data_IF_698246788632
#
_entry.id   IF_698246788632
#
_cell.length_a   1.000
_cell.length_b   1.000
_cell.length_c   1.000
_cell.angle_alpha   90.00
_cell.angle_beta   90.00
_cell.angle_gamma   90.00
#
_symmetry.space_group_name_H-M   'P 1'
#
loop_
_entity.id
_entity.type
_entity.pdbx_description
1 polymer ?
#
# COMPACT_ATOMS: atom_id res chain seq x y z
N UNK A 1 2.70 -0.47 14.63
CA UNK A 1 2.21 0.03 13.22
C UNK A 1 2.85 -0.40 12.09
N UNK A 2 1.50 -1.48 11.62
CA UNK A 2 2.63 -2.79 10.78
C UNK A 2 2.29 -2.36 9.30
N UNK A 3 3.47 -1.98 8.07
CA UNK A 3 3.39 -1.50 6.78
C UNK A 3 3.38 -2.68 6.52
N UNK A 4 1.89 -2.67 5.37
CA UNK A 4 1.95 -3.64 4.44
C UNK A 4 1.90 -3.02 2.94
N UNK A 5 2.49 -2.97 1.77
CA UNK A 5 2.97 -2.36 0.87
C UNK A 5 2.13 -3.73 0.00
N UNK A 6 1.25 -3.24 -0.58
CA UNK A 6 0.37 -3.75 -1.78
C UNK A 6 0.81 -3.85 -3.51
N UNK A 7 1.96 -4.08 -3.36
CA UNK A 7 2.46 -4.19 -4.85
C UNK A 7 1.81 -4.91 -5.67
N UNK A 8 0.56 -4.34 -6.70
CA UNK A 8 0.29 -5.18 -7.91
C UNK A 8 1.05 -5.34 -8.86
N UNK A 9 1.65 -6.79 -9.04
CA UNK A 9 2.23 -6.84 -10.29
C UNK A 9 1.44 -8.29 -11.24
N UNK A 10 2.02 -7.44 -12.44
CA UNK A 10 1.27 -8.35 -13.46
C UNK A 10 2.12 -9.26 -14.02
N UNK A 11 1.87 -10.16 -14.55
CA UNK A 11 2.87 -11.59 -14.93
C UNK A 11 3.51 -11.51 -16.57
N UNK A 12 4.30 -11.87 -17.07
CA UNK A 12 4.31 -11.80 -18.27
C UNK A 12 5.26 -12.57 -18.64
N UNK A 13 4.97 -13.86 -19.30
CA UNK A 13 5.88 -15.17 -19.32
C UNK A 13 6.55 -15.56 -20.40
N UNK A 14 8.09 -15.40 -20.27
CA UNK A 14 8.76 -17.18 -21.52
C UNK A 14 9.73 -17.43 -20.49
N UNK A 15 9.37 -18.68 -21.78
CA UNK A 15 10.78 -19.94 -21.22
C UNK A 15 11.80 -20.27 -21.67
N UNK A 16 12.26 -21.40 -21.14
CA UNK A 16 13.52 -22.13 -21.93
C UNK A 16 14.83 -21.87 -21.57
N UNK A 17 15.64 -23.24 -21.25
CA UNK A 17 17.33 -22.81 -21.16
C UNK A 17 18.09 -23.45 -19.65
N UNK A 18 18.74 -24.49 -20.54
CA UNK A 18 18.47 -25.57 -19.30
C UNK A 18 20.42 -25.65 -18.69
N UNK A 19 20.50 -26.11 -17.57
CA UNK A 19 21.38 -27.09 -16.88
C UNK A 19 22.95 -26.53 -17.04
N UNK A 20 23.48 -26.23 -15.80
CA UNK A 20 24.80 -26.83 -14.91
C UNK A 20 24.87 -26.44 -13.65
N UNK A 21 25.37 -27.89 -13.15
CA UNK A 21 25.23 -28.03 -11.38
C UNK A 21 26.90 -28.03 -11.23
N UNK A 22 26.95 -27.36 -9.52
CA UNK A 22 27.94 -27.51 -8.69
C UNK A 22 27.63 -27.62 -7.66
N UNK A 23 27.27 -28.64 -6.86
CA UNK A 23 27.74 -28.59 -5.08
C UNK A 23 27.69 -27.54 -4.12
N UNK A 24 26.52 -27.74 -3.44
CA UNK A 24 26.09 -27.06 -2.26
C UNK A 24 25.89 -28.31 -1.26
N UNK A 25 26.12 -28.11 0.15
CA UNK A 25 26.11 -28.66 1.40
C UNK A 25 24.79 -29.11 2.05
N UNK A 26 24.52 -30.55 2.75
CA UNK A 26 23.20 -31.12 2.70
C UNK A 26 22.64 -30.19 3.82
N UNK A 27 21.75 -29.13 3.56
CA UNK A 27 20.55 -29.30 4.51
C UNK A 27 19.82 -30.20 4.25
N UNK A 28 18.96 -30.62 5.75
CA UNK A 28 18.20 -31.52 5.96
C UNK A 28 16.93 -31.35 4.90
N UNK A 29 16.49 -31.50 3.78
CA UNK A 29 15.41 -31.37 2.99
C UNK A 29 14.23 -32.33 3.84
N UNK A 30 13.58 -32.13 4.18
CA UNK A 30 11.95 -32.83 4.24
C UNK A 30 11.65 -33.39 3.02
N UNK A 31 11.21 -34.17 2.61
CA UNK A 31 10.53 -34.84 1.87
C UNK A 31 9.50 -33.86 0.83
N UNK A 32 9.58 -33.43 0.24
CA UNK A 32 8.66 -32.57 -0.80
C UNK A 32 7.39 -33.46 -0.91
N UNK A 33 6.04 -33.56 -0.35
CA UNK A 33 5.22 -34.53 -0.44
C UNK A 33 4.50 -33.98 -2.64
N UNK A 34 4.17 -35.28 -2.82
CA UNK A 34 3.28 -35.15 -4.46
C UNK A 34 2.13 -34.22 -4.24
N UNK A 35 2.01 -33.82 -5.70
CA UNK A 35 0.98 -33.05 -5.60
C UNK A 35 -0.58 -33.93 -5.26
N UNK A 36 -1.39 -33.53 -4.17
CA UNK A 36 -2.53 -33.86 -4.02
C UNK A 36 -2.88 -34.68 -3.12
N UNK A 37 -1.43 -34.77 -2.52
CA UNK A 37 -1.92 -35.76 -0.75
C UNK A 37 -1.77 -34.78 0.01
N UNK A 38 -2.60 -34.88 1.23
CA UNK A 38 -2.47 -33.94 2.85
C UNK A 38 -1.31 -33.85 3.39
N UNK A 39 -0.74 -32.45 3.25
CA UNK A 39 0.27 -32.77 4.25
C UNK A 39 0.42 -32.83 5.50
N UNK A 40 0.80 -34.38 5.79
CA UNK A 40 0.69 -34.36 7.79
C UNK A 40 0.62 -33.27 8.95
N UNK A 41 1.60 -32.81 8.23
CA UNK A 41 2.36 -32.02 9.25
C UNK A 41 0.70 -30.00 9.40
N UNK A 42 1.11 -29.65 7.70
CA UNK A 42 -0.61 -29.27 7.78
C UNK A 42 -2.01 -29.15 7.98
N UNK A 43 -2.08 -31.23 7.98
CA UNK A 43 -3.00 -31.10 8.92
C UNK A 43 -2.81 -30.83 10.44
N UNK A 44 -2.26 -31.75 10.81
CA UNK A 44 -1.85 -31.62 12.49
C UNK A 44 -1.50 -29.93 13.01
N UNK A 45 -0.98 -28.91 12.34
CA UNK A 45 -1.11 -27.30 12.33
C UNK A 45 -2.75 -27.17 12.14
N UNK A 46 -3.67 -27.40 11.39
CA UNK A 46 -4.87 -26.97 10.54
C UNK A 46 -5.74 -27.52 12.12
N UNK A 47 -5.36 -28.74 12.64
CA UNK A 47 -6.19 -29.57 14.06
C UNK A 47 -5.99 -28.27 15.25
N UNK A 48 -4.88 -28.44 15.63
CA UNK A 48 -4.20 -27.60 16.41
C UNK A 48 -4.88 -25.99 16.26
N UNK A 49 -4.80 -25.08 15.33
CA UNK A 49 -5.69 -24.07 14.99
C UNK A 49 -7.33 -24.02 15.03
N UNK A 50 -7.70 -25.21 15.11
CA UNK A 50 -8.68 -25.51 14.93
C UNK A 50 -9.37 -25.33 16.89
N UNK A 51 -8.61 -25.94 17.51
CA UNK A 51 -8.65 -25.79 18.94
C UNK A 51 -8.76 -24.47 19.20
N UNK A 52 -7.63 -23.43 18.90
CA UNK A 52 -7.43 -22.20 19.13
C UNK A 52 -8.56 -21.27 18.79
N UNK A 53 -9.18 -21.66 16.81
CA UNK A 53 -10.34 -20.58 16.85
C UNK A 53 -11.74 -20.82 17.13
N UNK A 54 -11.75 -22.26 18.24
CA UNK A 54 -13.43 -22.87 18.59
C UNK A 54 -13.24 -21.64 20.28
N UNK A 55 -11.81 -21.67 20.98
CA UNK A 55 -11.72 -21.42 21.96
C UNK A 55 -11.79 -19.62 22.16
N UNK A 56 -11.70 -19.10 20.71
CA UNK A 56 -11.99 -17.67 20.27
C UNK A 56 -13.37 -17.38 19.76
N UNK A 57 -14.23 -18.37 19.64
CA UNK A 57 -15.83 -17.88 19.62
C UNK A 57 -15.79 -18.17 18.22
N UNK A 58 -15.10 -19.37 17.40
CA UNK A 58 -15.70 -19.73 15.89
C UNK A 58 -15.88 -20.91 16.34
N UNK A 59 -17.39 -21.15 15.54
CA UNK A 59 -18.38 -22.93 15.94
C UNK A 59 -17.28 -24.00 14.73
N UNK A 60 -17.68 -24.67 15.38
CA UNK A 60 -17.05 -26.19 14.67
C UNK A 60 -17.62 -25.97 13.00
N UNK A 61 -19.31 -25.82 13.11
CA UNK A 61 -19.79 -26.00 11.73
C UNK A 61 -19.39 -24.57 11.33
N UNK A 62 -18.59 -23.34 11.63
CA UNK A 62 -18.18 -22.36 10.65
C UNK A 62 -16.84 -22.84 10.18
N UNK A 63 -15.79 -23.34 11.48
CA UNK A 63 -14.46 -23.72 10.82
C UNK A 63 -14.40 -25.02 9.95
N UNK A 64 -15.43 -26.14 10.06
CA UNK A 64 -15.13 -27.14 9.18
C UNK A 64 -15.66 -26.61 7.59
N UNK A 65 -16.94 -25.90 8.01
CA UNK A 65 -17.38 -25.31 6.58
C UNK A 65 -16.16 -24.54 5.10
N UNK A 66 -15.69 -23.56 6.91
CA UNK A 66 -14.40 -22.58 5.77
C UNK A 66 -13.34 -23.62 5.31
N UNK A 67 -12.81 -24.24 6.30
CA UNK A 67 -11.33 -25.11 6.17
C UNK A 67 -11.40 -26.29 5.04
N UNK A 68 -12.91 -26.41 4.46
CA UNK A 68 -13.35 -27.66 3.85
C UNK A 68 -12.40 -28.18 2.60
N UNK A 69 -11.52 -28.81 2.49
CA UNK A 69 -10.35 -28.79 0.98
C UNK A 69 -9.21 -28.01 1.31
N UNK A 70 -9.46 -27.04 2.37
CA UNK A 70 -8.00 -26.46 2.23
C UNK A 70 -7.02 -27.21 2.18
N UNK A 71 -5.62 -26.76 1.50
CA UNK A 71 -4.59 -27.13 1.48
C UNK A 71 -3.09 -26.00 0.90
N UNK A 72 -2.12 -26.18 1.48
CA UNK A 72 -1.13 -24.74 1.01
C UNK A 72 -1.25 -24.31 -0.33
N UNK A 73 -1.14 -23.22 -0.65
CA UNK A 73 -0.99 -22.69 -1.96
C UNK A 73 0.63 -22.46 -2.56
N UNK A 74 0.70 -23.22 -3.11
CA UNK A 74 2.16 -23.07 -3.81
C UNK A 74 2.32 -21.34 -4.30
N UNK A 75 1.03 -20.94 -4.91
CA UNK A 75 1.07 -19.00 -5.50
C UNK A 75 1.47 -18.34 -4.45
N UNK A 76 0.89 -18.84 -3.20
CA UNK A 76 0.58 -17.76 -2.48
C UNK A 76 1.94 -17.43 -1.42
N UNK A 77 2.58 -19.05 -1.17
CA UNK A 77 4.15 -19.55 -1.20
C UNK A 77 4.96 -18.54 -1.82
N UNK A 78 5.44 -18.69 -3.53
CA UNK A 78 6.04 -18.15 -4.10
C UNK A 78 5.82 -16.78 -3.74
N UNK A 79 4.33 -16.26 -3.53
CA UNK A 79 4.52 -14.32 -3.87
C UNK A 79 4.79 -13.52 -2.34
N UNK A 80 4.68 -14.76 -1.38
CA UNK A 80 5.23 -14.36 0.13
C UNK A 80 6.90 -14.46 0.26
N UNK A 81 7.69 -15.06 -0.87
CA UNK A 81 8.72 -15.33 -0.91
C UNK A 81 9.50 -14.37 -2.03
N UNK A 82 8.67 -13.48 -3.06
CA UNK A 82 9.15 -12.90 -4.24
C UNK A 82 9.34 -11.52 -3.26
N UNK A 83 10.48 -11.04 -3.15
CA UNK A 83 10.98 -10.29 -2.92
C UNK A 83 11.27 -9.21 -4.29
N UNK A 84 10.56 -8.42 -5.12
CA UNK A 84 11.12 -7.88 -6.47
C UNK A 84 12.26 -6.90 -5.96
N UNK A 85 12.96 -7.14 -7.21
CA UNK A 85 14.67 -6.79 -7.04
C UNK A 85 14.43 -5.33 -7.40
N UNK A 86 13.45 -4.72 -8.52
CA UNK A 86 12.61 -3.90 -9.29
C UNK A 86 12.23 -2.95 -8.38
N UNK A 87 13.36 -1.75 -8.39
CA UNK A 87 11.87 -0.41 -7.66
C UNK A 87 11.36 0.62 -9.00
N UNK A 88 10.13 0.62 -9.04
CA UNK A 88 9.63 0.99 -9.95
C UNK A 88 9.74 2.79 -9.56
N UNK A 89 10.16 4.09 -10.08
CA UNK A 89 10.29 5.47 -9.90
C UNK A 89 8.92 5.71 -9.57
N UNK A 90 8.66 6.96 -8.94
CA UNK A 90 7.57 7.40 -8.60
C UNK A 90 6.64 7.59 -10.15
N UNK A 91 7.63 8.23 -11.05
CA UNK A 91 6.60 8.82 -12.41
C UNK A 91 6.03 7.61 -12.39
N UNK A 92 6.76 6.38 -13.25
CA UNK A 92 6.22 5.61 -13.62
C UNK A 92 5.51 4.45 -12.91
N UNK A 93 5.21 4.87 -11.83
CA UNK A 93 3.76 4.17 -10.91
C UNK A 93 3.08 4.68 -11.17
N UNK A 94 2.81 6.05 -11.03
CA UNK A 94 1.91 7.32 -11.09
C UNK A 94 1.09 7.14 -12.67
N UNK A 95 1.69 6.78 -13.67
CA UNK A 95 1.50 6.62 -14.87
C UNK A 95 0.55 5.66 -15.31
N UNK A 96 0.86 4.33 -14.56
CA UNK A 96 -0.27 4.02 -14.62
C UNK A 96 -1.19 3.48 -13.59
N UNK A 97 -0.61 4.29 -12.22
CA UNK A 97 -1.69 4.63 -11.29
C UNK A 97 -2.79 5.60 -11.52
N UNK A 98 -2.51 6.82 -12.59
CA UNK A 98 -3.91 7.98 -12.98
C UNK A 98 -3.93 7.20 -14.85
N UNK A 99 -3.66 6.08 -14.81
CA UNK A 99 -3.56 5.69 -16.36
C UNK A 99 -5.10 6.71 -17.23
N UNK A 100 -5.06 7.05 -18.47
CA UNK A 100 -6.37 7.36 -18.99
C UNK A 100 -8.10 6.63 -18.99
N UNK A 101 -7.40 5.19 -18.71
CA UNK A 101 -8.66 3.99 -18.71
C UNK A 101 -9.23 3.96 -17.76
N UNK A 102 -8.16 4.33 -17.03
CA UNK A 102 -8.53 4.29 -15.20
C UNK A 102 -9.50 5.71 -15.18
N UNK A 103 -9.06 6.92 -15.49
CA UNK A 103 -9.93 7.77 -15.50
C UNK A 103 -11.02 8.29 -15.99
N UNK A 104 -11.08 7.57 -17.08
CA UNK A 104 -12.50 7.04 -17.73
C UNK A 104 -13.35 6.25 -17.12
N UNK A 105 -12.75 5.27 -16.59
CA UNK A 105 -13.64 4.14 -15.58
C UNK A 105 -14.09 4.60 -14.80
N UNK A 106 -12.91 5.46 -13.87
CA UNK A 106 -13.39 6.55 -12.75
C UNK A 106 -14.91 7.21 -13.13
N UNK A 107 -14.42 7.72 -13.55
CA UNK A 107 -15.74 9.03 -14.14
C UNK A 107 -17.26 8.29 -14.55
N UNK A 108 -16.90 6.93 -15.13
CA UNK A 108 -18.22 6.31 -15.25
C UNK A 108 -18.51 5.95 -13.98
N UNK A 109 -18.18 4.81 -12.94
CA UNK A 109 -18.29 4.55 -11.56
C UNK A 109 -18.91 5.95 -11.21
N UNK A 110 -18.25 7.06 -11.38
CA UNK A 110 -18.92 8.29 -10.60
C UNK A 110 -20.08 8.58 -10.90
N UNK A 111 -20.69 8.05 -12.24
CA UNK A 111 -22.05 8.56 -12.64
C UNK A 111 -22.65 7.71 -12.68
N UNK A 112 -22.51 6.21 -12.85
CA UNK A 112 -23.70 5.19 -12.50
C UNK A 112 -23.64 4.92 -10.64
N UNK A 113 -22.74 5.38 -10.10
CA UNK A 113 -22.89 5.48 -8.79
C UNK A 113 -23.23 6.54 -7.80
N UNK A 114 -23.60 7.40 -8.67
CA UNK A 114 -24.01 9.28 -8.28
C UNK A 114 -24.38 9.15 -6.61
N UNK A 115 -25.69 8.37 -7.04
CA UNK A 115 -26.81 8.60 -5.90
C UNK A 115 -26.25 7.93 -4.20
N UNK A 116 -25.69 6.95 -4.70
CA UNK A 116 -25.06 6.10 -3.81
C UNK A 116 -23.87 7.03 -2.87
N UNK A 117 -22.69 7.20 -3.67
CA UNK A 117 -22.00 7.98 -3.52
C UNK A 117 -21.90 9.47 -2.74
N UNK A 118 -23.45 10.23 -3.48
CA UNK A 118 -23.67 11.34 -2.78
C UNK A 118 -24.24 10.81 -1.10
N UNK A 119 -24.99 9.96 -0.87
CA UNK A 119 -25.34 9.40 0.48
C UNK A 119 -24.02 9.25 1.55
N UNK A 120 -23.28 8.53 0.82
CA UNK A 120 -21.66 8.33 1.49
C UNK A 120 -21.36 9.24 1.46
N UNK A 121 -20.91 10.02 0.98
CA UNK A 121 -19.99 11.48 0.69
C UNK A 121 -20.81 12.43 2.05
N UNK A 122 -22.34 12.43 1.95
CA UNK A 122 -23.02 12.69 3.28
C UNK A 122 -22.43 12.18 4.54
N UNK A 123 -22.64 10.82 4.76
CA UNK A 123 -22.69 10.10 5.86
C UNK A 123 -21.24 10.35 6.99
N UNK A 124 -20.59 10.12 5.57
CA UNK A 124 -18.62 9.43 6.17
C UNK A 124 -17.82 11.46 6.37
N UNK A 125 -19.04 12.01 5.33
CA UNK A 125 -17.60 13.43 4.90
C UNK A 125 -16.51 13.04 4.15
N UNK A 126 -16.23 11.64 3.41
CA UNK A 126 -15.24 12.00 3.02
C UNK A 126 -15.79 12.28 1.14
N UNK A 127 -14.71 12.83 0.86
CA UNK A 127 -15.34 12.98 -0.82
C UNK A 127 -15.10 11.97 -1.75
N UNK A 128 -16.58 11.76 -2.99
CA UNK A 128 -16.71 11.12 -3.47
C UNK A 128 -15.44 10.37 -4.82
N UNK A 129 -14.93 11.38 -5.11
CA UNK A 129 -13.60 10.86 -5.67
C UNK A 129 -12.89 10.45 -4.99
N UNK A 130 -12.42 10.85 -4.16
CA UNK A 130 -11.42 9.65 -3.43
C UNK A 130 -12.04 8.33 -2.97
N UNK A 131 -13.09 8.46 -2.68
CA UNK A 131 -13.83 6.99 -2.27
C UNK A 131 -13.20 5.88 -4.07
N UNK A 132 -14.07 6.66 -4.93
CA UNK A 132 -13.77 6.12 -6.61
C UNK A 132 -12.26 5.78 -6.89
N UNK A 133 -11.29 7.14 -6.27
CA UNK A 133 -10.02 6.71 -6.61
C UNK A 133 -9.46 5.70 -5.70
N UNK A 134 -9.75 5.84 -4.56
CA UNK A 134 -9.55 4.73 -3.86
C UNK A 134 -9.73 2.74 -4.55
N UNK A 135 -10.96 2.43 -5.03
CA UNK A 135 -11.47 1.92 -5.76
C UNK A 135 -10.95 1.34 -6.96
N UNK A 136 -10.70 2.60 -7.66
CA UNK A 136 -9.68 1.93 -8.80
C UNK A 136 -8.47 1.44 -8.48
N UNK A 137 -7.52 1.75 -7.20
CA UNK A 137 -6.40 1.65 -7.30
C UNK A 137 -6.67 0.28 -6.47
N UNK A 138 -7.20 0.15 -5.69
CA UNK A 138 -7.43 -1.28 -4.93
C UNK A 138 -7.97 -2.10 -6.05
N UNK A 139 -8.81 -2.02 -6.78
CA UNK A 139 -9.71 -3.71 -7.54
C UNK A 139 -9.63 -3.00 -8.81
N UNK A 140 -9.30 -1.97 -9.65
CA UNK A 140 -9.67 -1.53 -10.71
C UNK A 140 -11.29 -1.53 -10.69
N UNK A 141 -12.09 -0.83 -9.63
CA UNK A 141 -13.07 -0.50 -9.76
C UNK A 141 -13.93 -1.73 -9.69
N UNK A 142 -13.01 -2.97 -9.35
CA UNK A 142 -13.91 -4.13 -8.89
C UNK A 142 -13.36 -5.43 -10.08
N UNK A 143 -12.62 -5.26 -10.75
CA UNK A 143 -12.43 -5.81 -12.21
C UNK A 143 -10.50 -6.97 -11.48
N UNK A 144 -10.58 -6.35 -10.66
CA UNK A 144 -9.64 -7.27 -9.88
C UNK A 144 -9.30 -7.30 -8.48
N UNK A 145 -10.42 -8.20 -7.74
CA UNK A 145 -10.09 -8.55 -6.57
C UNK A 145 -9.34 -9.39 -5.82
N UNK A 146 -8.97 -9.93 -6.74
CA UNK A 146 -8.28 -10.87 -6.60
C UNK A 146 -8.54 -12.30 -6.19
N UNK A 147 -8.31 -14.01 -6.61
CA UNK A 147 -9.48 -14.65 -7.25
C UNK A 147 -9.19 -15.97 -5.98
N UNK A 148 -7.88 -15.93 -4.80
CA UNK A 148 -7.42 -16.89 -4.07
C UNK A 148 -9.00 -17.10 -3.22
N UNK A 149 -8.97 -18.29 -2.39
CA UNK A 149 -9.90 -18.10 -1.24
C UNK A 149 -9.34 -17.97 -0.47
N UNK A 150 -10.14 -16.83 0.14
CA UNK A 150 -8.85 -16.01 2.00
C UNK A 150 -8.59 -16.65 2.71
N UNK A 151 -9.65 -17.58 2.89
CA UNK A 151 -9.10 -18.78 4.16
C UNK A 151 -7.66 -19.62 4.00
N UNK A 152 -7.68 -20.11 2.62
CA UNK A 152 -6.61 -20.88 2.04
C UNK A 152 -5.49 -20.04 1.86
N UNK A 153 -5.64 -18.75 1.46
CA UNK A 153 -4.18 -18.42 1.30
C UNK A 153 -3.90 -17.73 2.60
N UNK A 154 -4.68 -17.55 3.63
CA UNK A 154 -4.27 -17.19 5.04
C UNK A 154 -3.97 -18.36 6.01
N UNK A 155 -4.57 -19.35 6.12
CA UNK A 155 -3.84 -20.74 5.89
C UNK A 155 -2.38 -21.29 5.62
N UNK A 156 -2.08 -21.04 4.44
CA UNK A 156 -0.82 -21.14 3.97
C UNK A 156 0.13 -19.98 4.45
N UNK A 157 -0.32 -19.11 4.76
CA UNK A 157 0.37 -17.85 5.42
C UNK A 157 0.98 -18.08 6.69
N UNK A 158 -0.06 -18.47 7.48
CA UNK A 158 -0.14 -19.12 9.07
C UNK A 158 0.40 -19.68 9.31
N UNK A 159 0.74 -20.82 8.43
CA UNK A 159 1.52 -22.47 8.41
C UNK A 159 3.27 -22.04 8.08
N UNK A 160 3.33 -21.53 6.79
CA UNK A 160 4.69 -21.14 6.19
C UNK A 160 4.98 -19.93 5.50
N UNK A 161 4.03 -19.45 5.96
CA UNK A 161 4.46 -17.80 5.45
C UNK A 161 5.25 -16.96 6.25
N UNK A 162 6.05 -16.14 5.89
CA UNK A 162 7.33 -15.07 6.61
C UNK A 162 6.81 -14.73 7.93
N UNK A 163 5.36 -14.31 7.76
CA UNK A 163 4.96 -13.77 9.07
C UNK A 163 3.70 -14.57 9.70
N UNK A 164 4.05 -16.12 10.26
CA UNK A 164 2.92 -16.78 10.40
C UNK A 164 2.07 -16.25 11.62
N UNK A 165 2.44 -15.03 11.93
CA UNK A 165 1.38 -14.58 13.48
C UNK A 165 0.46 -13.41 12.74
N UNK A 166 1.04 -12.93 11.95
CA UNK A 166 0.27 -12.43 10.73
C UNK A 166 -1.03 -12.94 10.35
N UNK A 167 -0.82 -13.96 9.49
CA UNK A 167 -1.79 -15.31 8.80
C UNK A 167 -2.47 -15.54 9.94
N UNK A 168 -2.00 -16.13 11.19
CA UNK A 168 -3.20 -16.83 12.33
C UNK A 168 -3.75 -15.51 12.25
N UNK A 169 -3.88 -14.54 13.13
CA UNK A 169 -4.77 -13.35 13.55
C UNK A 169 -5.62 -13.21 12.48
N UNK A 170 -5.07 -12.61 11.32
CA UNK A 170 -5.86 -12.70 9.82
C UNK A 170 -7.33 -13.55 9.52
N UNK A 171 -6.33 -15.11 9.39
CA UNK A 171 -6.99 -16.33 9.25
C UNK A 171 -8.23 -16.02 10.47
N UNK A 172 -7.89 -16.02 11.58
CA UNK A 172 -9.00 -15.95 12.78
C UNK A 172 -9.91 -15.06 12.38
N UNK A 173 -9.38 -13.54 12.41
CA UNK A 173 -10.72 -13.03 12.04
C UNK A 173 -11.07 -13.03 10.47
N UNK A 174 -10.88 -13.31 9.70
CA UNK A 174 -11.77 -14.20 8.59
C UNK A 174 -12.43 -15.32 9.04
N UNK A 175 -12.58 -15.92 10.09
CA UNK A 175 -13.38 -17.13 10.30
C UNK A 175 -14.47 -16.40 10.93
N UNK A 176 -14.01 -15.51 11.80
CA UNK A 176 -15.21 -14.42 12.34
C UNK A 176 -16.42 -13.71 11.39
N UNK A 177 -15.58 -13.27 10.59
CA UNK A 177 -16.71 -12.57 9.19
C UNK A 177 -17.53 -13.80 8.51
N UNK A 178 -17.20 -14.88 8.75
CA UNK A 178 -17.72 -15.88 8.18
C UNK A 178 -19.22 -16.37 9.19
N UNK A 179 -17.83 -16.70 10.49
CA UNK A 179 -19.22 -16.99 11.77
C UNK A 179 -20.44 -16.17 11.86
N UNK A 180 -20.26 -14.53 11.42
CA UNK A 180 -21.28 -13.60 11.26
C UNK A 180 -22.20 -13.88 10.54
N UNK A 181 -21.74 -14.52 9.25
CA UNK A 181 -22.62 -14.72 7.71
C UNK A 181 -22.99 -13.65 7.12
N UNK A 182 -21.34 -12.67 6.84
CA UNK A 182 -21.68 -11.78 5.61
C UNK A 182 -21.53 -12.30 4.62
N UNK A 183 -20.86 -13.34 4.61
CA UNK A 183 -20.56 -13.45 3.00
C UNK A 183 -19.91 -15.79 3.18
N UNK A 184 -20.65 -16.32 2.31
CA UNK A 184 -20.27 -18.21 1.87
C UNK A 184 -18.97 -17.71 1.90
N UNK A 185 -18.41 -19.04 2.73
CA UNK A 185 -17.01 -19.12 2.74
C UNK A 185 -16.43 -19.13 1.24
N UNK A 186 -17.08 -19.94 0.40
CA UNK A 186 -16.84 -20.56 -0.73
C UNK A 186 -16.82 -18.79 -2.18
N UNK A 187 -17.38 -17.85 -1.48
CA UNK A 187 -17.49 -16.75 -1.87
C UNK A 187 -15.91 -15.77 -1.59
N UNK A 188 -16.07 -15.94 -0.29
CA UNK A 188 -14.61 -15.03 0.62
C UNK A 188 -13.58 -14.89 -0.34
N UNK A 189 -13.65 -14.40 -1.27
CA UNK A 189 -12.09 -14.23 -2.11
C UNK A 189 -11.16 -13.17 -2.22
N UNK A 190 -9.89 -12.68 -2.41
CA UNK A 190 -8.92 -11.82 -1.84
C UNK A 190 -7.71 -11.95 -2.93
N UNK A 191 -7.01 -11.27 -2.53
CA UNK A 191 -5.68 -11.27 -2.89
C UNK A 191 -4.52 -12.65 -2.31
N UNK A 192 -3.70 -13.23 -2.81
CA UNK A 192 -2.78 -13.84 -2.26
C UNK A 192 -2.70 -13.34 -0.64
N UNK A 193 -2.21 -12.46 0.03
CA UNK A 193 -1.94 -11.50 1.12
C UNK A 193 -3.29 -11.40 2.14
N UNK A 194 -4.50 -12.03 1.55
CA UNK A 194 -5.67 -11.77 2.36
C UNK A 194 -6.79 -10.51 2.17
N UNK A 195 -5.89 -9.80 1.18
CA UNK A 195 -6.46 -8.82 1.27
C UNK A 195 -7.94 -8.88 0.21
N UNK A 196 -9.65 -8.11 0.75
CA UNK A 196 -10.25 -8.58 0.01
C UNK A 196 -11.43 -8.22 -0.54
N UNK A 197 -11.94 -8.59 -1.46
CA UNK A 197 -13.39 -7.83 -2.41
C UNK A 197 -12.69 -6.63 -2.88
N UNK A 198 -13.66 -5.29 -2.67
CA UNK A 198 -13.61 -4.33 -3.84
C UNK A 198 -12.79 -3.26 -2.58
N UNK A 199 -12.69 -3.39 -1.75
CA UNK A 199 -12.02 -2.52 -0.97
C UNK A 199 -10.42 -2.97 -0.52
N UNK A 200 -10.36 -4.48 -0.63
CA UNK A 200 -8.68 -4.50 -0.85
C UNK A 200 -8.57 -5.03 0.98
N UNK A 201 -9.85 -4.97 1.92
CA UNK A 201 -9.66 -4.89 3.51
C UNK A 201 -8.80 -6.42 3.61
N UNK A 202 -8.06 -6.42 4.69
CA UNK A 202 -7.07 -7.55 5.72
C UNK A 202 -8.35 -7.45 6.33
N UNK A 203 -8.97 -8.91 6.80
CA UNK A 203 -9.86 -9.58 7.66
C UNK A 203 -10.15 -8.83 9.09
N UNK A 204 -9.22 -8.43 9.29
CA UNK A 204 -9.07 -7.16 11.12
C UNK A 204 -9.75 -5.89 10.78
N UNK A 205 -9.29 -5.24 9.85
CA UNK A 205 -9.94 -4.08 8.79
C UNK A 205 -11.62 -4.19 9.16
N UNK A 206 -11.70 -4.91 7.71
CA UNK A 206 -13.14 -5.61 7.76
C UNK A 206 -14.08 -5.61 9.20
N UNK A 207 -13.76 -6.49 10.34
CA UNK A 207 -14.09 -6.32 11.44
C UNK A 207 -14.28 -5.43 11.91
N UNK A 208 -13.34 -4.48 11.95
CA UNK A 208 -13.53 -2.89 12.49
C UNK A 208 -14.33 -2.07 11.96
N UNK A 209 -14.14 -2.06 10.25
CA UNK A 209 -14.63 -0.90 9.71
C UNK A 209 -16.04 -0.87 8.95
N UNK A 210 -15.82 -2.54 8.58
CA UNK A 210 -17.06 -3.20 7.32
C UNK A 210 -18.02 -2.41 8.07
N UNK A 211 -19.18 -1.83 6.76
CA UNK A 211 -20.47 -1.29 7.10
C UNK A 211 -21.26 -1.74 6.72
N UNK A 212 -22.76 -2.32 6.80
CA UNK A 212 -23.86 -2.55 5.98
C UNK A 212 -24.32 -1.13 5.80
N UNK A 213 -24.29 -0.75 4.28
CA UNK A 213 -24.63 0.59 3.77
C UNK A 213 -26.03 0.25 3.28
N UNK A 214 -26.51 -0.40 2.88
CA UNK A 214 -27.75 -0.62 2.23
C UNK A 214 -28.86 -1.78 3.15
N UNK A 215 -28.59 -1.78 4.27
CA UNK A 215 -29.64 -2.32 5.20
C UNK A 215 -29.95 -3.77 4.95
N UNK A 216 -29.01 -4.54 4.23
CA UNK A 216 -30.06 -6.09 4.14
C UNK A 216 -29.31 -6.72 5.13
N UNK A 217 -28.52 -6.45 6.29
CA UNK A 217 -28.02 -7.39 7.17
C UNK A 217 -26.90 -7.57 7.30
N UNK A 218 -25.50 -7.39 6.14
CA UNK A 218 -24.71 -8.17 5.47
C UNK A 218 -23.38 -7.44 5.28
N UNK A 219 -22.45 -7.03 5.75
CA UNK A 219 -21.23 -6.59 5.32
C UNK A 219 -20.74 -6.92 3.97
N UNK A 220 -21.41 -6.83 3.17
CA UNK A 220 -20.75 -7.89 1.37
C UNK A 220 -19.94 -7.15 0.49
N UNK A 221 -18.71 -6.61 1.09
CA UNK A 221 -17.43 -5.57 -0.09
C UNK A 221 -17.40 -6.23 -1.03
N UNK A 222 -17.71 -7.64 -1.72
CA UNK A 222 -17.63 -8.42 -2.47
C UNK A 222 -18.70 -7.85 -3.35
N UNK A 223 -19.92 -7.98 -3.29
CA UNK A 223 -20.65 -7.56 -4.17
C UNK A 223 -21.97 -6.55 -3.95
N UNK A 224 -21.94 -5.80 -3.21
CA UNK A 224 -22.53 -4.84 -2.68
C UNK A 224 -21.59 -3.57 -2.90
N UNK A 225 -21.66 -2.41 -4.20
CA UNK A 225 -21.03 -1.29 -4.33
C UNK A 225 -21.26 -0.40 -2.65
N UNK A 226 -22.78 -0.60 -1.95
CA UNK A 226 -22.76 0.50 -1.19
C UNK A 226 -21.94 0.47 -0.43
N UNK A 227 -22.05 -1.19 0.48
CA UNK A 227 -21.12 -1.87 1.71
C UNK A 227 -19.67 -1.45 0.98
N UNK A 228 -18.75 -1.99 -0.01
CA UNK A 228 -17.89 -1.85 0.21
C UNK A 228 -17.28 -0.03 -0.24
N UNK A 229 -17.98 0.97 -0.77
CA UNK A 229 -18.05 1.98 -0.71
C UNK A 229 -18.09 2.86 0.55
N UNK A 230 -19.33 2.32 1.10
CA UNK A 230 -19.30 2.64 2.63
C UNK A 230 -18.67 2.62 3.71
N UNK A 231 -17.71 0.88 3.23
CA UNK A 231 -16.90 0.28 4.78
C UNK A 231 -15.23 1.56 4.28
N UNK A 232 -14.82 1.78 2.89
CA UNK A 232 -14.07 2.65 3.01
C UNK A 232 -14.15 4.22 3.34
N UNK A 233 -15.32 4.87 2.94
CA UNK A 233 -15.75 5.79 3.83
C UNK A 233 -15.70 5.94 5.36
N UNK A 234 -16.21 4.82 5.85
CA UNK A 234 -16.34 4.87 7.53
C UNK A 234 -14.80 4.91 7.97
N UNK A 235 -13.60 3.62 7.01
CA UNK A 235 -12.74 3.48 7.63
C UNK A 235 -11.66 4.93 7.49
N UNK A 236 -11.94 5.88 6.52
CA UNK A 236 -11.40 7.10 6.25
C UNK A 236 -11.53 7.98 7.54
N UNK A 237 -12.86 8.09 8.04
CA UNK A 237 -13.15 8.96 8.31
C UNK A 237 -13.08 8.93 9.88
N UNK A 238 -12.95 7.64 9.92
CA UNK A 238 -12.63 7.20 11.50
C UNK A 238 -11.40 7.29 11.56
N UNK A 239 -10.16 7.12 10.46
CA UNK A 239 -8.73 7.46 10.48
C UNK A 239 -8.28 8.93 10.31
N UNK A 240 -9.04 10.28 10.74
CA UNK A 240 -9.06 11.39 10.77
C UNK A 240 -9.02 12.01 9.36
N UNK A 241 -10.22 11.42 8.54
CA UNK A 241 -10.21 12.33 7.38
C UNK A 241 -11.45 13.98 7.70
N UNK A 242 -10.67 14.79 6.96
CA UNK A 242 -11.37 16.20 7.50
C UNK A 242 -12.08 16.60 6.25
N UNK A 243 -13.97 16.51 6.19
CA UNK A 243 -14.52 17.27 5.28
C UNK A 243 -13.95 18.28 4.79
N UNK A 244 -14.50 18.51 3.78
CA UNK A 244 -13.74 20.16 3.01
C UNK A 244 -12.15 20.30 3.23
N UNK A 245 -11.83 19.64 3.83
CA UNK A 245 -10.03 19.49 4.02
C UNK A 245 -9.39 19.50 2.91
N UNK A 246 -8.35 19.99 2.27
CA UNK A 246 -7.60 19.55 1.13
C UNK A 246 -6.19 18.76 1.57
N UNK A 247 -6.21 17.51 0.39
CA UNK A 247 -5.15 17.04 0.73
C UNK A 247 -3.83 17.31 0.62
N UNK A 248 -3.53 18.33 -0.43
CA UNK A 248 -2.48 19.44 -0.93
C UNK A 248 -2.24 19.93 -1.95
N UNK A 249 -1.48 20.54 -2.56
CA UNK A 249 -1.32 21.30 -3.33
C UNK A 249 0.10 20.92 -4.05
N UNK A 250 0.43 20.92 -5.16
CA UNK A 250 1.66 20.91 -6.10
C UNK A 250 2.48 22.66 -5.59
N UNK A 251 3.68 23.03 -5.29
CA UNK A 251 3.86 23.99 -5.39
C UNK A 251 5.59 24.42 -5.88
N UNK A 252 5.80 25.52 -6.06
CA UNK A 252 7.35 26.34 -6.78
C UNK A 252 8.02 26.55 -5.46
N UNK A 253 9.09 25.93 -5.31
CA UNK A 253 10.49 25.97 -4.16
C UNK A 253 11.41 27.26 -4.71
N UNK A 254 11.94 28.26 -3.99
CA UNK A 254 12.59 28.92 -4.39
C UNK A 254 14.01 28.61 -4.95
N UNK A 255 15.09 28.87 -5.67
CA UNK A 255 16.72 28.80 -5.77
C UNK A 255 16.96 28.57 -4.60
N UNK A 256 17.91 27.67 -4.28
CA UNK A 256 18.58 27.23 -2.96
C UNK A 256 17.55 27.40 -1.92
N UNK A 257 16.30 26.69 -1.59
CA UNK A 257 15.66 26.43 -1.03
C UNK A 257 16.53 24.98 0.04
N UNK A 258 16.13 25.56 1.52
CA UNK A 258 16.70 24.15 2.10
C UNK A 258 15.97 23.19 2.05
N UNK A 259 16.18 22.04 1.64
CA UNK A 259 15.81 20.57 1.54
C UNK A 259 15.60 19.77 2.64
N UNK A 260 16.29 20.15 3.48
CA UNK A 260 16.80 19.52 4.62
C UNK A 260 14.73 19.71 5.46
N UNK A 261 14.11 20.62 4.89
CA UNK A 261 12.65 20.93 5.55
C UNK A 261 11.21 20.04 4.98
N UNK A 262 11.97 18.85 3.73
CA UNK A 262 11.10 18.20 2.96
C UNK A 262 11.14 17.17 3.84
N UNK A 263 10.06 16.90 5.01
CA UNK A 263 9.85 15.78 5.66
C UNK A 263 7.97 16.04 6.59
N UNK A 264 8.03 14.93 6.54
CA UNK A 264 6.44 14.53 6.19
C UNK A 264 6.06 14.87 8.21
N UNK A 265 6.91 14.64 9.00
CA UNK A 265 7.08 14.76 10.13
C UNK A 265 7.02 16.14 10.63
N UNK A 266 7.80 17.56 9.57
CA UNK A 266 7.77 18.74 9.84
C UNK A 266 6.66 19.28 9.10
N UNK A 267 5.56 19.81 10.11
CA UNK A 267 4.50 20.61 9.40
C UNK A 267 4.65 21.84 10.03
N UNK A 268 4.27 22.91 8.83
CA UNK A 268 4.42 24.73 9.12
C UNK A 268 3.11 25.15 8.71
N UNK A 269 2.80 26.30 9.48
CA UNK A 269 2.08 26.99 8.53
C UNK A 269 2.43 27.48 6.99
N UNK A 270 1.40 27.57 6.14
CA UNK A 270 1.54 28.36 4.69
C UNK A 270 2.46 29.95 4.80
N UNK A 271 1.71 30.49 5.82
CA UNK A 271 2.41 31.83 6.11
C UNK A 271 4.07 31.49 6.29
N UNK A 272 4.58 30.36 7.12
CA UNK A 272 6.33 30.14 7.26
C UNK A 272 6.39 29.75 5.91
N UNK A 273 6.12 28.65 5.42
CA UNK A 273 6.19 28.51 3.67
C UNK A 273 6.76 29.00 2.84
N UNK A 274 5.23 30.23 2.91
CA UNK A 274 5.65 31.88 1.81
C UNK A 274 6.71 32.77 2.51
N UNK A 275 6.92 32.47 3.60
CA UNK A 275 8.31 33.32 4.08
C UNK A 275 9.71 32.89 4.05
N UNK A 276 9.50 31.40 3.06
CA UNK A 276 11.07 30.65 2.50
C UNK A 276 10.73 30.80 1.04
N UNK A 277 9.92 31.04 0.81
CA UNK A 277 9.34 32.10 -0.58
C UNK A 277 9.15 30.97 -1.32
N UNK A 278 8.25 29.86 -0.66
CA UNK A 278 7.02 28.59 -1.48
C UNK A 278 5.75 29.22 -1.98
N UNK A 279 5.36 28.96 -3.38
CA UNK A 279 4.65 29.64 -3.66
C UNK A 279 3.95 28.57 -4.50
N UNK A 280 2.50 29.02 -4.69
CA UNK A 280 1.79 27.83 -5.52
C UNK A 280 2.47 27.72 -6.74
N UNK A 281 2.12 26.28 -7.64
CA UNK A 281 2.27 26.17 -8.77
C UNK A 281 2.74 27.20 -10.10
N UNK A 282 1.40 27.70 -10.17
CA UNK A 282 1.41 29.13 -11.28
C UNK A 282 1.82 30.58 -9.96
N UNK A 283 2.50 30.05 -9.18
CA UNK A 283 3.29 31.51 -8.67
C UNK A 283 2.03 32.43 -7.20
N UNK A 284 1.28 31.71 -7.50
CA UNK A 284 0.33 32.62 -6.83
C UNK A 284 0.54 32.46 -5.30
N UNK A 285 -0.37 33.12 -4.31
CA UNK A 285 0.15 32.63 -2.44
C UNK A 285 -0.89 31.65 -2.34
N UNK A 286 0.08 30.86 -1.75
CA UNK A 286 -0.96 30.12 0.04
C UNK A 286 -1.51 30.10 0.28
N UNK A 287 -2.96 29.73 0.34
CA UNK A 287 -3.89 29.70 0.79
C UNK A 287 -3.77 29.75 2.50
N UNK A 288 -4.49 30.24 3.46
CA UNK A 288 -4.45 29.80 5.04
C UNK A 288 -4.06 27.68 5.28
N UNK A 289 -3.62 27.75 6.00
CA UNK A 289 -3.45 26.03 6.21
C UNK A 289 -2.25 25.78 7.29
N UNK A 290 -1.92 24.60 7.41
CA UNK A 290 -0.60 23.76 7.90
C UNK A 290 -0.45 22.69 6.94
N UNK A 291 0.75 22.61 6.58
CA UNK A 291 1.08 21.50 5.61
C UNK A 291 2.88 21.13 5.66
N UNK A 292 3.16 19.62 5.65
CA UNK A 292 4.38 19.55 5.15
C UNK A 292 5.01 19.49 3.51
N UNK A 293 6.33 19.18 3.36
CA UNK A 293 6.51 19.26 2.07
C UNK A 293 7.31 17.84 1.86
N UNK A 294 6.40 17.77 0.69
CA UNK A 294 6.69 16.23 -0.01
C UNK A 294 7.56 16.44 -1.17
N UNK A 295 8.80 15.83 -1.38
CA UNK A 295 9.49 15.68 -2.96
C UNK A 295 9.86 13.95 -2.65
N UNK A 296 8.55 13.92 -3.78
CA UNK A 296 8.54 12.32 -4.43
C UNK A 296 9.82 11.70 -5.29
N UNK A 297 10.10 12.50 -6.03
CA UNK A 297 11.48 12.64 -6.65
C UNK A 297 12.70 13.58 -6.29
N UNK A 298 12.74 13.56 -5.22
CA UNK A 298 13.73 14.48 -4.73
C UNK A 298 13.54 16.19 -5.06
N UNK A 299 14.75 17.27 -5.57
CA UNK A 299 14.99 18.40 -5.36
C UNK A 299 14.57 18.60 -6.43
N UNK A 300 15.10 17.48 -7.84
CA UNK A 300 15.09 17.79 -9.15
C UNK A 300 13.59 17.55 -9.70
N UNK A 301 12.98 17.06 -9.17
CA UNK A 301 11.28 16.39 -9.21
C UNK A 301 10.30 17.94 -8.73
N UNK A 302 8.58 17.05 -8.90
CA UNK A 302 7.52 18.05 -8.12
C UNK A 302 7.94 18.26 -6.72
N UNK A 303 7.29 19.65 -6.22
CA UNK A 303 7.11 19.76 -4.65
C UNK A 303 5.62 19.80 -4.66
N UNK A 304 5.14 19.22 -3.62
CA UNK A 304 3.92 19.10 -2.76
C UNK A 304 4.25 19.43 -1.39
N UNK A 305 2.86 20.54 -1.23
CA UNK A 305 2.49 21.09 0.13
C UNK A 305 1.75 20.24 0.70
N UNK A 306 1.74 18.99 1.58
CA UNK A 306 0.76 17.57 1.95
C UNK A 306 -0.11 18.58 3.13
N UNK A 307 -1.53 17.97 3.14
CA UNK A 307 -2.09 17.60 4.87
C UNK A 307 -2.50 16.70 5.57
N UNK A 308 -3.67 17.04 6.65
CA UNK A 308 -4.74 15.97 6.99
C UNK A 308 -4.86 14.76 5.77
N UNK A 309 -5.74 15.57 5.03
CA UNK A 309 -6.01 14.34 4.22
C UNK A 309 -5.07 13.53 3.57
N UNK A 310 -4.08 14.30 2.89
CA UNK A 310 -2.94 12.89 2.50
C UNK A 310 -2.41 12.10 3.43
N UNK A 311 -2.33 12.30 4.30
CA UNK A 311 -2.20 11.82 5.67
C UNK A 311 -3.12 10.35 6.13
N UNK A 312 -4.12 10.77 6.42
CA UNK A 312 -5.73 9.68 6.14
C UNK A 312 -5.42 9.21 5.01
N UNK A 313 -5.38 9.09 4.17
CA UNK A 313 -5.27 7.87 2.73
C UNK A 313 -3.82 7.32 3.09
N UNK A 314 -2.57 7.48 4.12
CA UNK A 314 -1.80 7.00 4.23
C UNK A 314 -2.24 5.89 5.32
N UNK A 315 -3.15 5.99 5.65
CA UNK A 315 -3.82 4.70 6.78
C UNK A 315 -4.07 3.55 5.94
N UNK A 316 -4.80 4.03 4.38
CA UNK A 316 -5.00 2.98 4.09
C UNK A 316 -3.90 1.95 3.10
N UNK A 317 -3.06 2.87 2.92
CA UNK A 317 -1.78 2.25 2.36
C UNK A 317 -0.77 2.96 2.99
N UNK A 318 0.31 2.87 3.62
CA UNK A 318 1.26 3.68 3.90
C UNK A 318 2.40 4.09 3.04
N UNK A 319 2.24 3.58 2.22
CA UNK A 319 3.12 4.44 0.76
C UNK A 319 2.62 5.99 0.45
N UNK A 320 3.89 7.02 0.53
CA UNK A 320 4.09 8.05 -0.11
C UNK A 320 3.10 8.12 -1.70
N UNK A 321 4.01 7.45 -2.43
CA UNK A 321 3.47 7.45 -4.02
C UNK A 321 2.18 7.03 -4.20
N UNK A 322 1.61 5.81 -2.83
CA UNK A 322 0.07 5.57 -3.35
C UNK A 322 -0.96 6.34 -2.69
N UNK A 323 -0.79 7.54 -1.78
CA UNK A 323 -1.31 8.74 -1.47
C UNK A 323 -1.36 9.62 -2.49
N UNK A 324 -0.26 9.77 -3.30
CA UNK A 324 -0.03 10.90 -3.86
C UNK A 324 -1.04 10.82 -5.04
N UNK A 325 -0.94 9.25 -5.90
CA UNK A 325 -1.50 8.64 -6.85
C UNK A 325 -3.77 8.80 -6.39
N UNK A 326 -3.51 8.23 -5.27
CA UNK A 326 -4.72 8.47 -4.77
C UNK A 326 -5.56 9.92 -4.87
N UNK A 327 -5.19 10.72 -4.38
CA UNK A 327 -5.30 12.45 -4.72
C UNK A 327 -5.26 13.14 -5.67
N UNK A 328 -4.28 12.58 -6.88
CA UNK A 328 -4.49 13.24 -8.18
C UNK A 328 -5.74 12.31 -8.88
N UNK A 329 -5.51 11.23 -8.56
CA UNK A 329 -6.78 10.71 -9.25
C UNK A 329 -7.95 11.18 -9.38
N UNK A 330 -8.28 11.51 -7.75
CA UNK A 330 -9.14 12.12 -7.24
C UNK A 330 -9.70 13.32 -7.77
N UNK A 331 -8.44 14.48 -8.42
CA UNK A 331 -8.20 15.35 -9.22
C UNK A 331 -8.77 15.19 -10.43
N UNK A 332 -7.74 14.45 -10.61
CA UNK A 332 -8.34 13.98 -12.76
C UNK A 332 -9.80 13.83 -12.53
N UNK A 333 -10.54 12.80 -12.14
CA UNK A 333 -11.87 12.74 -12.20
C UNK A 333 -12.66 13.82 -11.79
N UNK A 334 -12.33 14.73 -11.03
CA UNK A 334 -12.79 15.87 -10.73
C UNK A 334 -12.63 16.82 -11.99
N UNK A 335 -11.32 16.84 -13.02
CA UNK A 335 -11.37 17.40 -14.43
C UNK A 335 -10.30 18.59 -13.91
N UNK A 336 -9.63 18.53 -12.73
CA UNK A 336 -8.30 18.87 -12.09
C UNK A 336 -7.14 18.61 -13.11
N UNK A 337 -6.50 19.27 -13.22
CA UNK A 337 -5.01 18.98 -14.48
C UNK A 337 -3.90 18.17 -13.67
N UNK A 338 -3.15 17.09 -13.60
CA UNK A 338 -2.31 16.55 -12.91
C UNK A 338 -1.11 17.73 -13.03
N UNK A 339 0.12 16.82 -12.63
CA UNK A 339 1.08 17.12 -12.08
C UNK A 339 1.80 18.24 -13.17
N UNK A 340 2.20 19.54 -12.84
CA UNK A 340 2.59 20.74 -13.94
C UNK A 340 4.02 20.16 -14.06
N UNK A 341 5.04 20.01 -12.63
CA UNK A 341 6.27 20.12 -12.81
C UNK A 341 6.69 18.40 -13.38
N UNK A 342 8.19 18.79 -14.21
CA UNK A 342 8.23 17.90 -14.50
C UNK A 342 9.13 16.55 -13.64
N UNK A 343 9.01 15.07 -14.01
CA UNK A 343 9.90 14.45 -13.72
C UNK A 343 11.25 14.01 -13.92
N UNK A 344 11.98 14.03 -12.84
CA UNK A 344 13.35 13.67 -13.53
C UNK A 344 13.52 11.80 -14.10
N UNK A 345 12.85 11.84 -14.89
CA UNK A 345 12.87 10.50 -16.02
C UNK A 345 14.30 9.97 -16.37
N UNK A 346 15.25 10.71 -16.04
CA UNK A 346 16.19 10.56 -15.92
C UNK A 346 17.29 10.00 -15.10
N UNK A 347 16.94 10.17 -13.85
CA UNK A 347 17.36 9.44 -12.60
C UNK A 347 16.91 7.55 -12.38
N UNK A 348 17.97 6.82 -12.28
CA UNK A 348 17.55 5.76 -11.55
C UNK A 348 17.61 5.61 -10.38
N UNK A 349 16.67 4.58 -10.06
CA UNK A 349 16.39 4.20 -8.39
C UNK A 349 17.05 3.25 -8.82
N UNK A 350 17.06 3.03 -7.11
CA UNK A 350 18.35 1.88 -6.09
C UNK A 350 17.45 0.92 -6.24
N UNK A 351 17.65 -0.63 -7.09
CA UNK A 351 17.40 -1.68 -6.55
C UNK A 351 17.79 -2.04 -5.10
N UNK A 352 17.43 -3.42 -4.55
CA UNK A 352 17.52 -3.97 -3.14
C UNK A 352 18.80 -3.59 -2.72
N UNK A 353 19.86 -3.96 -3.33
CA UNK A 353 21.78 -4.50 -3.14
C UNK A 353 22.14 -3.23 -2.64
N UNK A 354 21.57 -2.31 -4.01
CA UNK A 354 22.19 -0.95 -3.94
C UNK A 354 21.54 -0.05 -2.56
N UNK A 355 20.45 0.05 -2.32
CA UNK A 355 20.28 0.49 -0.91
C UNK A 355 20.41 0.01 0.24
N UNK A 356 20.81 -1.00 0.01
CA UNK A 356 21.37 -2.05 1.61
C UNK A 356 22.70 -1.51 1.41
N UNK A 357 23.66 -1.64 0.02
CA UNK A 357 24.61 -0.83 0.23
C UNK A 357 24.83 0.47 0.22
N UNK A 358 24.05 1.31 0.13
CA UNK A 358 23.81 3.00 0.44
C UNK A 358 23.78 3.04 2.14
N UNK A 359 22.99 2.59 2.27
CA UNK A 359 22.73 1.69 4.38
C UNK A 359 24.22 2.35 5.31
N UNK A 360 25.05 0.65 4.53
CA UNK A 360 26.28 0.77 4.85
C UNK A 360 27.21 1.37 5.13
N UNK A 361 27.12 2.16 3.62
CA UNK A 361 28.04 3.25 3.22
C UNK A 361 28.10 4.52 4.28
N UNK A 362 26.70 5.06 4.82
CA UNK A 362 26.09 6.00 4.80
C UNK A 362 26.82 5.55 6.51
N UNK A 363 26.28 4.61 7.20
CA UNK A 363 26.84 3.79 8.67
C UNK A 363 28.44 4.22 8.82
N UNK A 364 29.37 3.37 7.59
CA UNK A 364 30.68 3.50 7.39
C UNK A 364 31.14 5.09 8.00
N UNK A 365 30.56 5.71 7.25
CA UNK A 365 30.81 7.19 7.25
C UNK A 365 30.45 8.19 8.56
N UNK A 366 29.90 7.32 9.54
CA UNK A 366 29.82 8.02 10.47
C UNK A 366 28.38 8.33 10.55
N UNK A 367 27.11 8.52 9.49
CA UNK A 367 25.88 8.43 9.07
C UNK A 367 25.05 7.50 9.68
N UNK A 368 24.47 7.31 10.99
CA UNK A 368 23.82 5.75 11.28
C UNK A 368 22.68 6.09 10.48
N UNK A 369 22.04 4.87 10.04
CA UNK A 369 21.30 4.46 9.69
C UNK A 369 19.66 3.79 10.20
N UNK A 370 20.77 3.07 11.35
CA UNK A 370 19.92 2.06 12.65
C UNK A 370 19.87 1.24 12.08
N UNK A 371 20.57 0.45 11.05
CA UNK A 371 20.60 -0.79 10.48
C UNK A 371 20.50 -1.36 9.20
N UNK A 372 20.45 -1.99 7.98
CA UNK A 372 20.74 -2.45 6.91
C UNK A 372 19.29 -3.28 6.61
N UNK A 373 18.39 -2.95 5.54
CA UNK A 373 16.88 -3.69 5.64
C UNK A 373 16.97 -3.50 4.55
N UNK A 374 17.46 -2.17 3.96
CA UNK A 374 17.41 -2.01 2.23
C UNK A 374 15.90 -1.28 2.07
N UNK A 375 15.24 -0.82 3.19
CA UNK A 375 14.02 0.16 3.27
C UNK A 375 14.73 1.54 3.40
N UNK A 376 14.06 2.63 2.66
CA UNK A 376 14.60 4.40 3.00
C UNK A 376 13.65 4.68 3.66
N UNK A 377 13.94 3.91 5.00
CA UNK A 377 12.91 4.87 5.96
C UNK A 377 13.97 6.42 6.29
N UNK A 378 12.75 7.29 7.36
CA UNK A 378 13.11 8.41 8.28
C UNK A 378 14.64 7.88 8.45
N UNK A 379 15.02 7.27 9.51
CA UNK A 379 16.29 7.02 9.74
C UNK A 379 17.19 7.49 8.59
N UNK A 380 17.28 6.26 7.10
CA UNK A 380 18.20 6.10 6.46
C UNK A 380 17.81 7.81 5.15
N UNK A 381 16.96 8.03 5.53
CA UNK A 381 16.84 9.71 4.69
C UNK A 381 17.44 10.95 5.58
N UNK A 382 17.24 10.63 7.16
CA UNK A 382 18.07 11.83 7.82
C UNK A 382 19.46 11.16 7.77
N UNK A 383 20.11 10.26 8.04
CA UNK A 383 21.57 9.65 7.81
C UNK A 383 21.62 10.13 5.92
N UNK A 384 21.15 10.10 5.29
CA UNK A 384 21.56 10.57 3.70
C UNK A 384 21.32 12.26 3.72
N UNK A 385 20.48 12.80 4.42
CA UNK A 385 20.65 14.50 4.51
C UNK A 385 21.69 15.21 4.69
N UNK A 386 22.30 14.38 6.70
CA UNK A 386 23.25 14.81 6.75
C UNK A 386 24.77 14.50 6.42
N UNK A 387 24.34 13.48 5.36
CA UNK A 387 25.75 13.12 4.35
C UNK A 387 25.74 14.30 3.28
N UNK A 388 24.52 14.40 2.73
CA UNK A 388 24.57 15.33 1.91
C UNK A 388 24.88 16.83 2.29
N UNK A 389 24.37 17.03 3.12
CA UNK A 389 25.11 18.76 3.84
C UNK A 389 26.59 18.51 3.68
N UNK A 390 27.14 17.31 4.24
CA UNK A 390 28.85 17.42 4.55
C UNK A 390 29.08 17.62 3.13
N UNK A 391 29.21 16.97 2.40
CA UNK A 391 29.60 16.99 0.78
C UNK A 391 28.91 18.58 0.06
N UNK A 392 28.18 18.96 0.62
CA UNK A 392 27.82 20.67 -0.26
C UNK A 392 26.84 19.97 -1.49
N UNK A 393 25.79 18.73 -1.26
CA UNK A 393 24.79 18.68 -2.31
C UNK A 393 23.54 19.17 -1.40
N UNK A 394 22.36 19.51 -2.40
CA UNK A 394 20.90 19.31 -1.83
C UNK A 394 20.67 18.63 -0.90
N UNK A 395 20.05 18.81 0.24
CA UNK A 395 20.13 17.88 1.31
C UNK A 395 18.60 17.40 1.33
N UNK A 396 18.25 16.45 0.27
CA UNK A 396 16.32 15.97 0.17
C UNK A 396 16.47 14.82 0.84
N UNK A 397 17.39 14.33 0.85
CA UNK A 397 17.58 13.20 1.60
C UNK A 397 16.81 11.54 0.09
N UNK A 398 16.62 12.40 -0.87
CA UNK A 398 16.29 11.44 -2.06
C UNK A 398 17.46 10.42 -2.64
N UNK A 399 17.57 8.96 -2.34
CA UNK A 399 18.33 7.97 -3.11
C UNK A 399 18.29 8.00 -4.24
N UNK A 400 19.30 8.02 -5.02
CA UNK A 400 19.76 7.67 -6.20
C UNK A 400 21.23 7.18 -6.34
N UNK A 401 21.33 6.57 -7.88
CA UNK A 401 22.05 5.82 -8.23
C UNK A 401 23.80 6.83 -8.39
N UNK A 402 23.32 7.93 -8.79
CA UNK A 402 24.25 9.17 -8.98
C UNK A 402 24.68 9.71 -7.29
N UNK A 403 23.52 9.78 -6.71
CA UNK A 403 24.08 9.68 -4.56
C UNK A 403 24.86 8.47 -4.27
N UNK A 404 24.74 7.31 -4.70
CA UNK A 404 25.72 6.34 -4.30
C UNK A 404 26.99 5.87 -5.10
N UNK A 405 27.04 6.60 -6.15
CA UNK A 405 28.04 6.51 -7.21
C UNK A 405 28.86 8.13 -6.20
N UNK A 406 28.48 8.85 -5.39
CA UNK A 406 28.89 9.77 -5.27
C UNK A 406 29.63 9.36 -3.53
N UNK A 407 28.54 8.44 -3.02
CA UNK A 407 29.29 7.98 -1.48
C UNK A 407 30.26 6.74 -1.37
N UNK A 408 30.35 6.18 -2.53
CA UNK A 408 31.59 5.51 -2.62
C UNK A 408 32.76 5.62 -2.74
N UNK A 409 32.73 7.37 -3.46
CA UNK A 409 34.38 7.85 -3.40
C UNK A 409 34.51 8.56 -1.87
#
# INVERSE_FOLDING_TARGET
MFRIIVVLMAVLTAHLGACAQTGVAAESRLPKAPPGQADPAFQAWLAAFRVEALSQGVSARTFDGAMRGVVPDVQVVTANNNQPEFVRPVWDYLSSAISDTRVVNGRNMLSQHRATLARLEETYGVDRHVLVAIWGLESGYGAFMGTHRVTQALATLAYSGRRTAFGREQLLAALKILERGDIPADQMTGSWAGAMGHTQFIPTTFNAFAVDADGDGKRDIWHSIPDALGSAGNYLGQSGWEKGGSWGQEVKLPDGFNYALADMSLSKAHSDWAALGVKGIKGEALNEGRSALLLPAGYKGPAFLVQQNFRTVLRYNNATSYSLAVNLLADELRGRRGVVAAWPEDEQPLNAAARQEMQRLLTEKGYDTKGVDGIIGANTRDALRAWQVSVGLPADGYPTSGVLARLRR
#
